data_IF_055595085750
#
_entry.id   IF_055595085750
#
_cell.length_a   1.000
_cell.length_b   1.000
_cell.length_c   1.000
_cell.angle_alpha   90.00
_cell.angle_beta   90.00
_cell.angle_gamma   90.00
#
_symmetry.space_group_name_H-M   'P 1'
#
loop_
_entity.id
_entity.type
_entity.pdbx_description
1 polymer ?
#
# COMPACT_ATOMS: atom_id res chain seq x y z
N UNK A 1 63.41 -18.91 11.67
CA UNK A 1 62.03 -19.78 12.73
C UNK A 1 61.03 -19.47 11.48
N UNK A 2 60.54 -20.86 10.70
CA UNK A 2 59.17 -20.61 9.87
C UNK A 2 57.98 -20.46 10.77
N UNK A 3 56.80 -20.01 10.31
CA UNK A 3 55.65 -20.14 11.05
C UNK A 3 54.60 -21.52 10.72
N UNK A 4 54.82 -22.32 11.72
CA UNK A 4 54.45 -23.69 11.31
C UNK A 4 53.29 -23.61 10.39
N UNK A 5 53.14 -24.61 9.01
CA UNK A 5 51.53 -24.42 8.54
C UNK A 5 50.36 -24.20 9.10
N UNK A 6 50.33 -24.98 10.59
CA UNK A 6 49.39 -24.76 11.23
C UNK A 6 48.96 -23.27 12.03
N UNK A 7 49.71 -22.41 11.93
CA UNK A 7 50.01 -21.16 12.25
C UNK A 7 49.33 -20.09 11.06
N UNK A 8 49.49 -20.39 9.79
CA UNK A 8 49.03 -19.64 8.52
C UNK A 8 47.90 -20.05 8.51
N UNK A 9 47.33 -21.63 8.55
CA UNK A 9 45.89 -22.05 8.47
C UNK A 9 45.06 -20.93 10.03
N UNK A 10 45.43 -20.81 10.79
CA UNK A 10 44.43 -20.34 11.96
C UNK A 10 44.25 -18.90 11.17
N UNK A 11 44.87 -18.14 10.85
CA UNK A 11 44.95 -17.07 10.32
C UNK A 11 44.70 -16.72 9.28
N UNK A 12 44.53 -17.96 8.17
CA UNK A 12 43.55 -17.84 7.26
C UNK A 12 41.95 -17.99 7.56
N UNK A 13 41.94 -18.78 8.33
CA UNK A 13 40.23 -19.73 8.66
C UNK A 13 40.08 -18.16 9.83
N UNK A 14 40.68 -17.17 10.51
CA UNK A 14 40.45 -15.95 11.10
C UNK A 14 40.18 -14.65 9.90
N UNK A 15 40.66 -14.50 9.06
CA UNK A 15 40.16 -13.76 8.21
C UNK A 15 39.31 -13.98 7.35
N UNK A 16 38.47 -15.20 6.86
CA UNK A 16 37.85 -15.88 6.32
C UNK A 16 36.39 -15.69 7.15
N UNK A 17 36.24 -15.79 8.29
CA UNK A 17 35.61 -16.04 9.15
C UNK A 17 35.13 -14.39 9.68
N UNK A 18 35.97 -13.11 9.67
CA UNK A 18 35.88 -11.92 10.30
C UNK A 18 35.17 -11.34 8.72
N UNK A 19 35.90 -11.84 6.99
CA UNK A 19 35.36 -11.50 5.96
C UNK A 19 33.53 -11.79 5.95
N UNK A 20 33.05 -12.94 6.67
CA UNK A 20 32.25 -13.68 6.46
C UNK A 20 31.05 -12.77 7.00
N UNK A 21 31.55 -12.90 8.57
CA UNK A 21 30.55 -11.90 9.73
C UNK A 21 30.40 -10.32 9.34
N UNK A 22 31.16 -9.59 8.25
CA UNK A 22 30.84 -8.86 7.74
C UNK A 22 29.97 -8.73 6.75
N UNK A 23 29.97 -9.52 6.04
CA UNK A 23 28.70 -9.73 4.61
C UNK A 23 27.71 -9.89 5.42
N UNK A 24 27.62 -10.63 5.96
CA UNK A 24 26.68 -11.55 7.09
C UNK A 24 25.74 -10.04 7.63
N UNK A 25 26.66 -9.17 8.24
CA UNK A 25 26.20 -8.05 9.14
C UNK A 25 25.46 -7.43 7.70
N UNK A 26 26.03 -6.83 6.75
CA UNK A 26 25.64 -5.72 5.24
C UNK A 26 24.41 -6.48 4.87
N UNK A 27 24.42 -8.08 4.78
CA UNK A 27 23.22 -8.49 4.30
C UNK A 27 22.08 -8.25 5.42
N UNK A 28 22.25 -8.63 6.36
CA UNK A 28 21.15 -8.44 6.97
C UNK A 28 20.82 -6.54 8.01
N UNK A 29 21.91 -5.96 7.44
CA UNK A 29 20.79 -4.92 7.43
C UNK A 29 20.12 -4.06 6.38
N UNK A 30 20.62 -4.58 5.09
CA UNK A 30 20.06 -4.28 3.98
C UNK A 30 18.98 -4.93 3.80
N UNK A 31 18.63 -5.98 4.73
CA UNK A 31 17.51 -6.69 4.63
C UNK A 31 16.55 -5.85 5.47
N UNK A 32 16.90 -5.24 6.37
CA UNK A 32 16.45 -4.56 7.51
C UNK A 32 16.04 -3.41 6.77
N UNK A 33 16.76 -2.71 6.33
CA UNK A 33 16.25 -1.52 5.14
C UNK A 33 15.12 -1.36 4.33
N UNK A 34 14.89 -2.72 3.89
CA UNK A 34 14.39 -3.22 2.59
C UNK A 34 12.72 -3.03 3.33
N UNK A 35 13.10 -4.28 4.07
CA UNK A 35 11.49 -4.28 5.19
C UNK A 35 11.16 -2.98 5.72
N UNK A 36 11.99 -2.19 6.29
CA UNK A 36 11.37 -1.17 6.76
C UNK A 36 11.10 0.01 5.20
N UNK A 37 11.54 0.35 4.11
CA UNK A 37 10.64 0.91 2.67
C UNK A 37 9.57 0.11 2.75
N UNK A 38 9.55 -1.32 2.92
CA UNK A 38 8.18 -1.93 2.59
C UNK A 38 6.84 -1.85 3.03
N UNK A 39 6.99 -1.56 4.64
CA UNK A 39 5.99 -1.05 5.53
C UNK A 39 5.75 0.11 5.10
N UNK A 40 6.72 1.04 5.05
CA UNK A 40 6.25 2.82 4.57
C UNK A 40 5.28 2.68 3.36
N UNK A 41 5.87 2.21 2.35
CA UNK A 41 4.93 1.75 1.21
C UNK A 41 3.76 1.45 1.17
N UNK A 42 3.46 -0.04 1.93
CA UNK A 42 2.63 -0.83 2.35
C UNK A 42 1.42 0.23 3.41
N UNK A 43 2.19 1.21 4.05
CA UNK A 43 1.51 2.06 4.69
C UNK A 43 0.58 3.39 3.96
N UNK A 44 1.51 4.13 2.90
CA UNK A 44 0.81 4.78 2.06
C UNK A 44 -0.04 4.39 1.20
N UNK A 45 0.02 3.34 0.80
CA UNK A 45 -0.72 2.31 -0.07
C UNK A 45 -2.11 2.21 0.65
N UNK A 46 -2.29 1.78 2.21
CA UNK A 46 -3.22 1.62 2.56
C UNK A 46 -3.72 2.94 3.27
N UNK A 47 -3.05 4.17 3.05
CA UNK A 47 -3.83 5.33 3.53
C UNK A 47 -4.05 6.23 2.38
N UNK A 48 -3.73 5.56 1.05
CA UNK A 48 -4.78 6.13 -0.11
C UNK A 48 -5.87 5.30 -0.42
N UNK A 49 -6.08 3.98 0.32
CA UNK A 49 -7.21 3.26 -0.75
C UNK A 49 -7.91 3.69 0.49
N UNK A 50 -7.50 3.65 1.68
CA UNK A 50 -8.57 4.14 2.79
C UNK A 50 -9.35 6.08 2.29
N UNK A 51 -8.57 6.62 1.91
CA UNK A 51 -8.84 8.08 1.45
C UNK A 51 -9.58 7.81 0.37
N UNK A 52 -9.33 7.27 -0.82
CA UNK A 52 -10.66 6.84 -1.63
C UNK A 52 -11.85 6.53 -1.33
N UNK A 53 -11.63 5.23 -0.44
CA UNK A 53 -12.88 4.56 -0.04
C UNK A 53 -13.52 6.02 1.09
N UNK A 54 -13.10 6.57 1.72
CA UNK A 54 -13.87 7.84 2.15
C UNK A 54 -14.41 8.74 1.25
N UNK A 55 -13.72 9.36 -0.04
CA UNK A 55 -14.09 10.11 -0.91
C UNK A 55 -15.57 9.08 -1.47
N UNK A 56 -15.48 7.91 -1.81
CA UNK A 56 -16.29 6.96 -2.51
C UNK A 56 -17.97 7.26 -1.67
N UNK A 57 -17.55 7.00 -0.62
CA UNK A 57 -18.50 6.93 0.45
C UNK A 57 -19.32 8.65 0.45
N UNK A 58 -18.78 9.93 0.39
CA UNK A 58 -18.85 10.56 0.30
C UNK A 58 -19.94 10.99 -0.53
N UNK A 59 -19.11 10.65 -2.26
CA UNK A 59 -19.85 10.71 -3.32
C UNK A 59 -21.27 9.65 -3.24
N UNK A 60 -21.10 8.97 -3.19
CA UNK A 60 -22.46 8.18 -2.78
C UNK A 60 -23.39 8.59 -1.47
N UNK A 61 -23.41 8.79 -1.22
CA UNK A 61 -24.55 9.80 0.17
C UNK A 61 -24.52 10.89 -0.48
N UNK A 62 -23.91 11.54 -1.50
CA UNK A 62 -24.73 12.90 -2.37
C UNK A 62 -25.10 12.76 -3.32
N UNK A 63 -25.00 11.34 -4.05
CA UNK A 63 -25.91 10.95 -5.03
C UNK A 63 -27.46 10.18 -4.53
N UNK A 64 -27.15 9.71 -3.34
CA UNK A 64 -28.28 9.11 -2.86
C UNK A 64 -29.60 10.29 -2.34
N UNK A 65 -28.62 11.30 -2.35
CA UNK A 65 -29.62 13.06 -1.97
C UNK A 65 -30.23 13.07 -2.97
N UNK A 66 -29.50 13.49 -3.52
CA UNK A 66 -30.14 13.31 -4.77
C UNK A 66 -31.28 12.61 -5.81
N UNK A 67 -31.14 11.03 -5.51
CA UNK A 67 -32.06 10.43 -5.65
C UNK A 67 -33.45 10.61 -5.04
N UNK A 68 -33.01 10.59 -3.69
CA UNK A 68 -34.19 11.00 -2.51
C UNK A 68 -34.78 12.45 -2.86
N UNK A 69 -34.60 13.06 -3.99
CA UNK A 69 -35.15 13.90 -4.27
C UNK A 69 -36.36 13.82 -5.61
N UNK A 70 -35.81 12.30 -6.07
CA UNK A 70 -36.63 12.13 -7.60
C UNK A 70 -35.54 12.29 -8.39
N UNK A 71 -34.41 12.64 -8.57
CA UNK A 71 -33.72 12.39 -9.75
C UNK A 71 -33.56 10.85 -10.02
N UNK A 72 -33.50 10.84 -11.39
CA UNK A 72 -32.90 9.08 -11.85
C UNK A 72 -31.22 9.07 -12.09
N UNK A 73 -31.11 8.20 -12.05
CA UNK A 73 -29.10 7.87 -11.88
C UNK A 73 -28.98 8.50 -13.35
N UNK A 74 -29.38 8.73 -14.60
CA UNK A 74 -29.28 9.45 -15.70
C UNK A 74 -29.53 11.05 -15.52
N UNK A 75 -30.25 11.39 -14.70
CA UNK A 75 -30.28 13.11 -14.51
C UNK A 75 -29.11 13.16 -13.39
N UNK A 76 -28.73 12.11 -13.07
CA UNK A 76 -27.37 12.83 -12.30
C UNK A 76 -26.43 12.62 -12.86
N UNK A 77 -26.29 11.50 -13.61
CA UNK A 77 -24.61 11.91 -14.40
C UNK A 77 -24.94 12.88 -15.65
N UNK A 78 -25.88 13.18 -16.43
CA UNK A 78 -26.16 14.31 -17.15
C UNK A 78 -26.06 15.70 -16.35
N UNK A 79 -26.28 15.93 -15.01
CA UNK A 79 -25.94 16.99 -14.59
C UNK A 79 -24.47 17.10 -13.84
N UNK A 80 -23.83 16.36 -13.65
CA UNK A 80 -22.18 16.10 -13.53
C UNK A 80 -21.32 15.93 -15.03
N UNK A 81 -22.21 16.41 -15.59
CA UNK A 81 -21.76 16.69 -16.77
C UNK A 81 -20.82 15.26 -17.72
N UNK A 82 -21.39 14.92 -17.63
CA UNK A 82 -20.71 12.82 -17.70
C UNK A 82 -19.50 13.21 -17.42
N UNK A 83 -18.80 13.46 -16.62
CA UNK A 83 -17.44 13.46 -15.63
C UNK A 83 -17.44 11.85 -15.04
N UNK A 84 -18.94 11.64 -14.90
CA UNK A 84 -19.44 10.24 -13.89
C UNK A 84 -20.55 9.83 -14.87
N UNK A 85 -20.35 8.42 -15.39
CA UNK A 85 -21.48 8.01 -16.21
C UNK A 85 -22.69 6.88 -15.10
N UNK A 86 -23.62 6.71 -16.20
CA UNK A 86 -24.50 6.03 -15.17
C UNK A 86 -24.51 5.10 -14.11
N UNK A 87 -23.48 4.27 -14.68
CA UNK A 87 -22.73 3.11 -13.95
C UNK A 87 -21.98 3.39 -13.15
N UNK A 88 -21.78 4.18 -12.83
CA UNK A 88 -20.48 4.72 -11.84
C UNK A 88 -21.40 5.89 -10.86
N UNK A 89 -22.25 6.19 -11.26
CA UNK A 89 -23.50 7.00 -10.39
C UNK A 89 -24.13 6.24 -9.98
N UNK A 90 -25.01 4.86 -10.29
CA UNK A 90 -25.43 3.36 -9.65
C UNK A 90 -24.53 2.80 -8.84
N UNK A 91 -23.16 2.61 -8.92
CA UNK A 91 -22.26 2.07 -8.14
C UNK A 91 -22.16 2.79 -7.09
N UNK A 92 -22.09 4.00 -7.21
CA UNK A 92 -21.89 4.99 -5.73
C UNK A 92 -22.91 4.85 -5.00
N UNK A 93 -24.10 4.91 -5.48
CA UNK A 93 -25.58 4.69 -4.82
C UNK A 93 -25.54 3.53 -3.99
N UNK A 94 -25.01 2.05 -4.48
CA UNK A 94 -24.75 0.97 -3.61
C UNK A 94 -23.99 1.00 -2.51
N UNK A 95 -22.82 2.39 -2.47
CA UNK A 95 -21.96 2.18 -1.49
C UNK A 95 -22.48 2.45 0.09
N UNK A 96 -23.60 3.10 -0.08
CA UNK A 96 -24.63 4.10 1.02
C UNK A 96 -25.84 2.84 1.28
N UNK A 97 -25.71 2.38 2.41
CA UNK A 97 -27.44 1.67 2.99
C UNK A 97 -28.23 2.32 2.93
N UNK A 98 -29.09 1.88 1.88
CA UNK A 98 -30.86 2.56 2.04
C UNK A 98 -31.14 2.16 3.84
N UNK A 99 -31.00 3.42 4.43
CA UNK A 99 -31.67 3.12 6.06
C UNK A 99 -32.83 2.91 5.33
N UNK A 100 -33.65 1.81 5.98
CA UNK A 100 -34.67 1.65 4.84
C UNK A 100 -36.12 2.27 5.58
N UNK A 101 -36.94 2.67 4.81
CA UNK A 101 -38.50 2.43 4.63
C UNK A 101 -38.90 3.08 6.63
#
# INVERSE_FOLDING_TARGET
MGRSQQNLRQEARRRVNEASLARQREREARERRIRDHAVGLLTVVAGRDAAVARADQAAGVAVRAMLAEGATTADVAELCGGVLDVREIARLARLVPTVGE
#
